data_IF_785210537068
#
_entry.id   IF_785210537068
#
_cell.length_a   1.000
_cell.length_b   1.000
_cell.length_c   1.000
_cell.angle_alpha   90.00
_cell.angle_beta   90.00
_cell.angle_gamma   90.00
#
_symmetry.space_group_name_H-M   'P 1'
#
loop_
_entity.id
_entity.type
_entity.pdbx_description
1 polymer ?
#
# COMPACT_ATOMS: atom_id res chain seq x y z
N UNK A 1 -17.70 -8.55 43.16
CA UNK A 1 -16.14 -9.26 42.77
C UNK A 1 -15.37 -8.38 41.57
N UNK A 2 -14.90 -7.21 41.68
CA UNK A 2 -13.90 -6.56 41.08
C UNK A 2 -13.16 -7.51 39.56
N UNK A 3 -13.54 -7.21 38.60
CA UNK A 3 -12.83 -7.84 37.75
C UNK A 3 -11.33 -7.27 37.77
N UNK A 4 -10.45 -8.03 37.88
CA UNK A 4 -9.38 -7.76 37.78
C UNK A 4 -8.77 -7.26 37.20
N UNK A 5 -7.79 -6.07 37.11
CA UNK A 5 -7.65 -4.91 36.32
C UNK A 5 -6.94 -5.80 34.79
N UNK A 6 -7.17 -5.80 34.04
CA UNK A 6 -6.81 -6.74 32.92
C UNK A 6 -5.90 -5.69 31.97
N UNK A 7 -4.71 -5.81 32.16
CA UNK A 7 -4.08 -4.92 31.07
C UNK A 7 -4.00 -5.81 29.76
N UNK A 8 -3.73 -4.87 28.86
CA UNK A 8 -3.76 -5.34 27.43
C UNK A 8 -2.64 -4.37 26.56
N UNK A 9 -1.78 -5.53 25.60
CA UNK A 9 -0.87 -4.66 24.79
C UNK A 9 -1.57 -4.46 23.42
N UNK A 10 -0.81 -4.11 22.71
CA UNK A 10 -1.17 -3.34 20.90
C UNK A 10 -1.40 -4.49 20.50
N UNK A 11 -1.07 -5.36 20.39
CA UNK A 11 -1.36 -6.95 19.81
C UNK A 11 -2.46 -7.75 20.02
N UNK A 12 -2.65 -7.64 21.59
CA UNK A 12 -3.79 -8.00 22.32
C UNK A 12 -4.98 -7.10 21.91
N UNK A 13 -4.81 -5.80 21.59
CA UNK A 13 -5.79 -5.18 21.16
C UNK A 13 -6.27 -5.25 19.63
N UNK A 14 -5.29 -5.50 18.71
CA UNK A 14 -5.13 -5.70 17.33
C UNK A 14 -6.20 -7.50 17.21
N UNK A 15 -5.91 -8.26 17.97
CA UNK A 15 -6.43 -9.56 18.05
C UNK A 15 -7.71 -9.68 18.46
N UNK A 16 -8.24 -8.98 19.49
CA UNK A 16 -9.35 -8.91 20.36
C UNK A 16 -10.45 -7.64 19.49
N UNK A 17 -9.97 -6.38 19.07
CA UNK A 17 -11.25 -5.96 18.41
C UNK A 17 -10.77 -5.45 16.39
N UNK A 18 -9.86 -6.11 15.86
CA UNK A 18 -9.66 -6.10 14.74
C UNK A 18 -9.35 -5.53 13.98
N UNK A 19 -8.41 -4.58 14.79
CA UNK A 19 -7.93 -3.31 13.96
C UNK A 19 -6.34 -3.38 14.37
N UNK A 20 -5.49 -2.42 13.65
CA UNK A 20 -4.17 -2.37 12.92
C UNK A 20 -3.24 -1.20 14.33
N UNK A 21 -2.22 -2.08 14.64
CA UNK A 21 -1.12 -1.11 14.94
C UNK A 21 -0.70 -0.06 15.05
N UNK A 22 -0.71 0.46 13.76
CA UNK A 22 -0.27 1.96 13.23
C UNK A 22 -2.01 2.85 13.54
N UNK A 23 -3.45 2.46 13.62
CA UNK A 23 -4.30 2.79 13.83
C UNK A 23 -4.02 2.92 15.67
N UNK A 24 -4.36 1.84 15.85
CA UNK A 24 -3.57 2.07 17.84
C UNK A 24 -2.76 3.31 18.36
N UNK A 25 -1.58 3.14 17.12
CA UNK A 25 -0.19 4.47 17.45
C UNK A 25 -1.10 5.46 17.61
N UNK A 26 -2.22 6.07 16.29
CA UNK A 26 -2.46 7.13 15.73
C UNK A 26 -3.11 7.85 17.21
N UNK A 27 -4.03 6.96 17.40
CA UNK A 27 -5.60 7.05 18.61
C UNK A 27 -4.47 7.17 19.84
N UNK A 28 -3.56 6.47 19.86
CA UNK A 28 -2.57 6.54 21.39
C UNK A 28 -1.64 8.26 21.36
N UNK A 29 -1.72 8.47 20.01
CA UNK A 29 -0.56 9.60 20.24
C UNK A 29 -1.35 11.41 20.31
N UNK A 30 -2.85 10.73 19.31
CA UNK A 30 -4.14 11.76 19.41
C UNK A 30 -4.65 12.35 20.80
N UNK A 31 -4.37 13.18 21.31
CA UNK A 31 -5.26 13.21 22.36
C UNK A 31 -6.60 13.72 22.50
N UNK A 32 -7.23 13.82 21.48
CA UNK A 32 -8.93 14.11 21.00
C UNK A 32 -9.50 13.27 20.74
N UNK A 33 -8.58 11.77 20.59
CA UNK A 33 -9.02 10.80 19.53
C UNK A 33 -10.15 10.09 20.38
N UNK A 34 -9.85 10.37 21.66
CA UNK A 34 -10.86 9.94 23.15
C UNK A 34 -10.39 8.28 23.49
N UNK A 35 -8.92 7.74 22.64
CA UNK A 35 -8.68 6.36 23.55
C UNK A 35 -8.33 6.18 24.58
N UNK A 36 -8.19 5.50 25.33
CA UNK A 36 -7.80 5.51 26.89
C UNK A 36 -6.36 5.74 27.02
N UNK A 37 -5.92 6.44 27.85
CA UNK A 37 -5.00 6.84 28.40
C UNK A 37 -3.83 4.97 28.92
N UNK A 38 -2.44 5.67 28.61
CA UNK A 38 -1.87 4.29 28.63
C UNK A 38 -1.54 4.05 30.16
N UNK A 39 -1.97 2.90 30.82
CA UNK A 39 -2.09 2.70 32.20
C UNK A 39 -0.51 2.30 33.22
N UNK A 40 0.00 1.82 31.51
CA UNK A 40 1.63 1.12 31.59
C UNK A 40 2.07 1.20 30.69
N UNK A 41 3.88 1.28 31.05
CA UNK A 41 4.87 1.66 30.20
C UNK A 41 6.01 0.56 30.81
N UNK A 42 6.28 -0.85 30.12
CA UNK A 42 7.42 -1.46 29.63
C UNK A 42 8.50 -1.70 28.91
N UNK A 43 9.82 -0.58 28.79
CA UNK A 43 10.04 -0.61 27.98
C UNK A 43 9.58 0.03 26.65
N UNK A 44 9.71 0.02 25.44
CA UNK A 44 8.86 0.17 24.50
C UNK A 44 7.38 -0.12 24.25
N UNK A 45 7.01 -0.73 24.94
CA UNK A 45 5.98 -1.71 24.79
C UNK A 45 4.87 -0.41 25.99
N UNK A 46 3.50 -0.18 25.56
CA UNK A 46 2.87 0.59 26.02
C UNK A 46 1.26 -0.93 26.49
N UNK A 47 0.86 -0.51 27.40
CA UNK A 47 -0.32 -1.12 28.18
C UNK A 47 -1.19 0.01 28.18
N UNK A 48 -2.92 -0.88 28.06
CA UNK A 48 -4.10 0.06 28.58
C UNK A 48 -5.12 -1.07 29.28
N UNK A 49 -5.19 -0.16 29.96
CA UNK A 49 -7.04 -1.20 30.15
C UNK A 49 -7.60 -1.72 29.67
N UNK A 50 -7.69 -2.66 29.59
CA UNK A 50 -8.65 -3.62 28.69
C UNK A 50 -10.08 -3.19 28.88
N UNK A 51 -10.75 -2.61 30.07
CA UNK A 51 -12.13 -2.52 29.88
C UNK A 51 -12.37 -0.81 29.52
N UNK A 52 -11.31 0.15 29.59
CA UNK A 52 -11.50 1.37 28.99
C UNK A 52 -11.49 0.84 27.00
N UNK A 53 -10.51 -0.04 26.93
CA UNK A 53 -10.45 0.10 25.46
C UNK A 53 -11.39 -0.57 24.96
N UNK A 54 -12.23 -1.44 25.61
CA UNK A 54 -13.49 -2.04 25.08
C UNK A 54 -14.63 -1.03 25.18
N UNK A 55 -14.61 -0.35 26.35
CA UNK A 55 -15.51 0.91 25.79
C UNK A 55 -15.62 1.83 24.92
N UNK A 56 -14.13 2.03 24.73
CA UNK A 56 -13.39 2.89 23.52
C UNK A 56 -14.25 2.63 21.95
N UNK A 57 -13.66 1.13 21.70
CA UNK A 57 -14.78 -0.12 20.44
C UNK A 57 -16.00 0.04 20.84
N UNK A 58 -16.92 -0.24 21.76
CA UNK A 58 -18.08 -0.55 22.05
C UNK A 58 -18.99 1.16 21.45
N UNK A 59 -18.23 2.08 22.12
CA UNK A 59 -18.68 3.48 21.32
C UNK A 59 -18.62 3.77 19.96
N UNK A 60 -17.67 3.12 19.02
CA UNK A 60 -16.66 3.98 18.34
C UNK A 60 -17.51 2.07 17.42
N UNK A 61 -18.34 1.46 17.72
CA UNK A 61 -18.88 0.25 16.71
C UNK A 61 -19.70 0.56 15.82
N UNK A 62 -19.68 0.44 14.79
CA UNK A 62 -20.31 0.91 13.37
C UNK A 62 -21.84 0.81 14.16
N UNK A 63 -22.52 1.18 14.25
CA UNK A 63 -24.25 1.13 14.22
C UNK A 63 -24.77 0.32 13.50
N UNK A 64 -24.75 -1.16 13.85
CA UNK A 64 -24.99 -2.32 13.15
C UNK A 64 -27.01 -1.44 12.72
N UNK A 65 -26.54 -1.73 10.92
CA UNK A 65 -27.82 -1.36 10.85
C UNK A 65 -29.28 -2.42 10.97
N UNK A 66 -29.96 -2.09 12.14
CA UNK A 66 -30.74 -3.44 12.73
C UNK A 66 -31.73 -3.19 11.17
N UNK A 67 -32.38 -4.60 11.29
CA UNK A 67 -33.18 -4.76 10.32
C UNK A 67 -34.36 -4.12 10.64
N UNK A 68 -35.80 -3.59 10.11
CA UNK A 68 -36.66 -2.98 10.97
C UNK A 68 -37.56 -4.56 11.41
N UNK A 69 -38.07 -4.46 12.79
CA UNK A 69 -38.53 -5.33 13.46
C UNK A 69 -40.01 -6.04 12.27
N UNK A 70 -40.57 -5.93 11.46
CA UNK A 70 -41.19 -6.60 10.70
C UNK A 70 -40.57 -7.33 9.68
N UNK A 71 -39.27 -6.92 9.24
CA UNK A 71 -38.28 -8.00 8.29
C UNK A 71 -37.89 -9.63 9.44
N UNK A 72 -38.08 -9.25 10.51
CA UNK A 72 -37.45 -10.37 11.62
C UNK A 72 -38.58 -11.32 12.11
N UNK A 73 -40.14 -10.54 11.94
CA UNK A 73 -40.63 -11.12 12.05
C UNK A 73 -41.66 -11.60 11.01
N UNK A 74 -41.33 -11.49 9.70
CA UNK A 74 -41.89 -12.11 8.89
C UNK A 74 -41.33 -13.50 8.28
N UNK A 75 -42.00 -14.35 7.36
CA UNK A 75 -41.85 -15.81 7.46
C UNK A 75 -40.31 -16.22 6.82
N UNK A 76 -39.65 -16.42 7.44
CA UNK A 76 -38.02 -16.78 6.98
C UNK A 76 -37.90 -17.47 5.94
N UNK A 77 -38.76 -18.28 5.58
CA UNK A 77 -38.72 -19.53 4.63
C UNK A 77 -39.00 -18.81 3.11
N UNK A 78 -39.77 -17.56 3.13
CA UNK A 78 -40.22 -16.85 1.90
C UNK A 78 -38.99 -16.96 0.98
N UNK A 79 -39.08 -17.35 0.16
CA UNK A 79 -37.94 -17.36 -0.95
C UNK A 79 -38.19 -15.63 -1.78
N UNK A 80 -37.01 -15.22 -1.49
CA UNK A 80 -36.99 -13.59 -2.38
C UNK A 80 -36.22 -13.54 -3.71
N UNK A 81 -36.79 -12.62 -4.33
CA UNK A 81 -36.09 -12.53 -5.50
C UNK A 81 -34.85 -11.69 -5.41
N UNK A 82 -34.10 -11.28 -6.28
CA UNK A 82 -32.98 -10.21 -6.05
C UNK A 82 -33.48 -9.22 -5.77
N UNK A 83 -34.69 -8.60 -6.48
CA UNK A 83 -34.83 -7.28 -6.38
C UNK A 83 -35.75 -7.21 -4.95
N UNK A 84 -36.47 -8.35 -4.54
CA UNK A 84 -36.96 -8.03 -3.08
C UNK A 84 -35.69 -7.89 -2.16
N UNK A 85 -34.74 -8.86 -2.29
CA UNK A 85 -33.38 -8.91 -1.49
C UNK A 85 -32.64 -7.61 -1.23
N UNK A 86 -32.54 -6.50 -2.60
CA UNK A 86 -31.97 -5.59 -2.73
C UNK A 86 -33.03 -4.48 -2.06
N UNK A 87 -34.36 -4.58 -2.12
CA UNK A 87 -35.42 -3.62 -0.94
C UNK A 87 -35.03 -3.60 0.55
N UNK A 88 -35.20 -5.15 0.56
CA UNK A 88 -34.64 -5.65 2.09
C UNK A 88 -33.84 -5.20 2.55
N UNK A 89 -32.55 -4.99 1.81
CA UNK A 89 -31.15 -4.54 2.52
C UNK A 89 -31.09 -2.85 1.94
N UNK A 90 -31.82 -1.77 1.83
CA UNK A 90 -32.10 -1.16 1.23
C UNK A 90 -31.26 -0.41 0.98
N UNK A 91 -31.00 -1.53 -0.57
CA UNK A 91 -30.39 -0.61 -1.63
C UNK A 91 -31.58 -0.48 -2.96
N UNK A 92 -30.59 0.83 -3.12
CA UNK A 92 -31.53 1.61 -4.50
C UNK A 92 -31.36 0.42 -5.94
N UNK A 93 -30.77 0.03 -6.12
CA UNK A 93 -30.51 -1.01 -7.28
C UNK A 93 -29.94 -2.23 -6.75
N UNK A 94 -30.54 -3.64 -7.45
CA UNK A 94 -30.06 -4.89 -7.76
C UNK A 94 -28.50 -5.02 -7.76
N UNK A 95 -28.02 -4.35 -8.69
CA UNK A 95 -26.78 -4.65 -9.46
C UNK A 95 -25.47 -4.39 -8.11
N UNK A 96 -25.63 -4.19 -6.84
CA UNK A 96 -24.88 -4.00 -5.79
C UNK A 96 -24.97 -5.36 -5.37
N UNK A 97 -26.03 -6.21 -6.01
CA UNK A 97 -25.98 -7.59 -5.29
C UNK A 97 -25.06 -8.63 -6.43
N UNK A 98 -25.64 -8.26 -7.80
CA UNK A 98 -24.53 -8.66 -8.74
C UNK A 98 -22.80 -8.28 -8.77
N UNK A 99 -22.73 -7.42 -8.00
CA UNK A 99 -21.11 -6.68 -7.51
C UNK A 99 -20.67 -7.31 -7.01
N UNK A 100 -21.48 -8.28 -5.70
CA UNK A 100 -20.98 -9.05 -4.91
C UNK A 100 -20.45 -10.29 -5.01
N UNK A 101 -21.47 -11.19 -6.14
CA UNK A 101 -20.83 -12.23 -6.80
C UNK A 101 -19.80 -11.91 -7.95
N UNK A 102 -19.90 -10.74 -8.55
CA UNK A 102 -18.50 -10.28 -9.29
C UNK A 102 -17.27 -10.24 -8.69
N UNK A 103 -17.21 -9.13 -7.90
CA UNK A 103 -16.21 -8.85 -7.32
C UNK A 103 -15.75 -9.05 -6.10
N UNK A 104 -16.47 -10.14 -5.37
CA UNK A 104 -16.67 -10.82 -4.28
C UNK A 104 -16.83 -11.88 -4.18
N UNK A 105 -16.43 -13.29 -4.64
CA UNK A 105 -17.22 -14.95 -4.80
C UNK A 105 -17.11 -14.85 -3.14
N UNK A 106 -18.30 -15.90 -3.03
CA UNK A 106 -18.20 -16.30 -1.78
C UNK A 106 -18.48 -14.94 -0.47
N UNK A 107 -18.74 -14.09 -0.64
CA UNK A 107 -18.91 -12.56 0.25
C UNK A 107 -20.58 -13.07 0.35
N UNK A 108 -21.12 -12.77 -0.42
CA UNK A 108 -23.13 -12.89 -0.78
C UNK A 108 -23.66 -14.31 -0.63
N UNK A 109 -24.34 -15.21 0.13
CA UNK A 109 -24.55 -16.01 0.20
C UNK A 109 -25.25 -16.78 -1.06
N UNK A 110 -25.20 -17.58 -1.84
CA UNK A 110 -25.45 -18.44 -2.71
C UNK A 110 -27.15 -18.11 -2.63
N UNK A 111 -27.31 -18.40 -3.94
CA UNK A 111 -29.27 -18.57 -4.13
C UNK A 111 -29.34 -19.80 -3.12
N UNK A 112 -30.15 -19.78 -2.44
CA UNK A 112 -31.42 -21.45 -2.31
C UNK A 112 -31.90 -22.24 -3.07
N UNK A 113 -32.45 -21.93 -4.27
CA UNK A 113 -33.00 -22.05 -5.41
C UNK A 113 -32.66 -21.37 -6.32
N UNK A 114 -32.49 -21.44 -7.79
CA UNK A 114 -31.91 -20.92 -9.14
C UNK A 114 -32.60 -21.14 -10.47
N UNK A 115 -34.07 -21.94 -10.42
CA UNK A 115 -34.58 -22.51 -11.43
C UNK A 115 -34.98 -21.46 -12.38
N UNK A 116 -35.76 -20.12 -11.68
CA UNK A 116 -36.24 -18.82 -12.97
C UNK A 116 -35.39 -17.84 -12.27
N UNK A 117 -34.37 -18.16 -12.03
CA UNK A 117 -33.03 -16.91 -11.05
C UNK A 117 -32.94 -16.90 -9.89
N UNK A 118 -32.10 -16.45 -9.55
CA UNK A 118 -31.61 -16.40 -8.31
C UNK A 118 -32.37 -16.12 -6.95
N UNK A 119 -32.78 -17.06 -6.10
CA UNK A 119 -33.36 -16.45 -5.08
C UNK A 119 -33.09 -17.08 -3.93
N UNK A 120 -33.78 -16.26 -2.54
CA UNK A 120 -33.00 -16.38 -1.15
C UNK A 120 -33.84 -16.56 -0.43
N UNK A 121 -33.78 -17.45 0.61
CA UNK A 121 -34.49 -17.58 1.54
C UNK A 121 -34.55 -16.35 2.61
N UNK A 122 -35.27 -15.54 2.89
CA UNK A 122 -35.06 -14.89 3.79
C UNK A 122 -34.43 -14.21 4.94
N UNK A 123 -34.34 -15.42 5.68
CA UNK A 123 -33.56 -15.93 6.75
C UNK A 123 -32.05 -15.97 6.71
N UNK A 124 -31.53 -16.34 5.27
CA UNK A 124 -30.55 -16.49 4.90
C UNK A 124 -29.97 -14.71 4.66
N UNK A 125 -30.73 -14.37 4.16
CA UNK A 125 -30.23 -13.15 4.09
C UNK A 125 -30.62 -12.21 5.42
N UNK A 126 -31.24 -12.38 6.13
CA UNK A 126 -31.43 -11.58 7.56
C UNK A 126 -29.77 -11.99 8.06
N UNK A 127 -29.72 -13.06 8.28
CA UNK A 127 -28.94 -14.13 8.97
C UNK A 127 -27.25 -13.12 8.47
N UNK A 128 -27.38 -13.31 6.99
CA UNK A 128 -26.15 -12.75 6.71
C UNK A 128 -25.82 -11.04 6.85
N UNK A 129 -27.33 -10.32 7.01
CA UNK A 129 -26.83 -8.61 7.49
C UNK A 129 -27.02 -8.92 8.88
N UNK A 130 -27.33 -9.36 9.48
CA UNK A 130 -27.44 -9.48 10.54
C UNK A 130 -25.40 -9.73 11.59
N UNK A 131 -25.28 -10.83 10.76
CA UNK A 131 -23.80 -11.26 10.95
C UNK A 131 -22.70 -10.14 9.89
N UNK A 132 -23.30 -9.46 8.93
CA UNK A 132 -22.51 -8.80 8.18
C UNK A 132 -20.82 -8.47 8.30
N UNK A 133 -20.04 -8.79 7.77
CA UNK A 133 -18.61 -8.85 7.68
C UNK A 133 -18.79 -6.96 6.91
N UNK A 134 -18.18 -6.29 7.97
CA UNK A 134 -18.08 -4.66 8.11
C UNK A 134 -17.69 -4.05 6.51
N UNK A 135 -18.03 -3.14 6.45
CA UNK A 135 -17.35 -1.79 5.33
C UNK A 135 -15.31 -1.95 5.47
N UNK A 136 -14.98 -3.46 6.39
CA UNK A 136 -13.42 -3.29 6.57
C UNK A 136 -12.89 -3.82 5.13
N UNK A 137 -12.31 -2.85 4.43
CA UNK A 137 -11.20 -3.26 3.45
C UNK A 137 -12.03 -3.87 2.03
N UNK A 138 -12.01 -3.13 1.03
CA UNK A 138 -11.09 -3.62 -0.06
C UNK A 138 -10.13 -4.65 -0.11
N UNK A 139 -9.63 -5.90 -0.41
CA UNK A 139 -8.97 -6.44 -0.58
C UNK A 139 -9.08 -5.63 -1.89
N UNK A 140 -8.55 -5.01 -2.67
CA UNK A 140 -8.11 -4.70 -3.92
C UNK A 140 -7.91 -6.24 -4.39
N UNK A 141 -8.55 -6.16 -5.62
CA UNK A 141 -8.25 -7.04 -6.30
C UNK A 141 -6.69 -6.71 -6.98
N UNK A 142 -5.97 -7.45 -6.75
CA UNK A 142 -4.36 -7.43 -7.31
C UNK A 142 -4.48 -6.48 -8.43
N UNK A 143 -3.75 -5.20 -8.36
CA UNK A 143 -3.71 -4.51 -9.81
C UNK A 143 -2.94 -5.14 -11.01
N UNK A 144 -3.81 -5.05 -12.02
CA UNK A 144 -3.17 -5.71 -13.08
C UNK A 144 -2.36 -5.64 -13.28
N UNK A 145 -1.13 -6.28 -13.22
CA UNK A 145 0.10 -5.99 -13.82
C UNK A 145 0.62 -5.17 -14.96
N UNK A 146 1.64 -4.26 -14.25
CA UNK A 146 2.02 -3.37 -15.90
C UNK A 146 2.80 -3.98 -16.48
N UNK A 147 2.76 -3.33 -17.93
CA UNK A 147 3.10 -4.24 -18.93
C UNK A 147 4.64 -3.66 -19.42
N UNK A 148 5.82 -4.90 -19.22
CA UNK A 148 6.91 -4.39 -19.07
C UNK A 148 7.47 -3.62 -20.52
N UNK A 149 7.94 -2.34 -20.57
CA UNK A 149 8.57 -1.52 -21.85
C UNK A 149 9.61 -1.82 -21.46
N UNK A 150 10.55 -1.93 -22.58
CA UNK A 150 11.90 -1.48 -23.03
C UNK A 150 12.04 0.32 -23.17
N UNK A 151 13.27 0.46 -22.40
CA UNK A 151 13.86 1.72 -22.45
C UNK A 151 14.05 2.15 -23.55
N UNK A 152 14.72 1.30 -24.53
CA UNK A 152 15.38 1.17 -25.70
C UNK A 152 14.85 1.21 -27.17
N UNK A 153 13.54 1.95 -27.12
CA UNK A 153 12.49 1.40 -27.53
C UNK A 153 12.71 2.80 -28.65
N UNK A 154 11.76 3.14 -29.85
CA UNK A 154 11.70 4.40 -30.56
C UNK A 154 11.54 5.28 -29.86
N UNK A 155 11.82 6.64 -29.41
CA UNK A 155 12.63 7.71 -29.26
C UNK A 155 10.78 8.47 -29.10
N UNK A 156 10.19 8.28 -30.34
CA UNK A 156 9.05 9.17 -30.98
C UNK A 156 7.50 8.34 -30.80
N UNK A 157 7.78 7.07 -30.03
CA UNK A 157 6.36 6.21 -29.87
C UNK A 157 5.79 6.96 -28.79
N UNK A 158 4.42 7.28 -29.43
CA UNK A 158 3.58 7.40 -27.75
C UNK A 158 3.25 6.54 -27.10
N UNK A 159 3.44 6.56 -26.06
CA UNK A 159 3.48 5.85 -24.93
C UNK A 159 1.80 5.98 -24.32
N UNK A 160 1.41 5.31 -23.70
CA UNK A 160 -0.23 4.94 -22.97
C UNK A 160 0.20 5.39 -21.40
N UNK A 161 -1.00 5.35 -20.70
CA UNK A 161 -0.63 5.52 -19.27
C UNK A 161 -0.11 4.57 -18.26
N UNK A 162 -0.49 2.83 -18.94
CA UNK A 162 0.11 1.94 -18.36
C UNK A 162 1.86 1.86 -18.57
N UNK A 163 2.23 1.93 -19.81
CA UNK A 163 3.78 2.17 -20.28
C UNK A 163 4.30 3.05 -19.19
N UNK A 164 3.69 4.17 -19.46
CA UNK A 164 4.12 5.30 -18.57
C UNK A 164 4.48 4.91 -16.91
N UNK A 165 3.46 4.62 -16.32
CA UNK A 165 3.36 3.88 -14.76
C UNK A 165 4.70 3.59 -15.25
N UNK A 166 4.67 2.18 -15.96
CA UNK A 166 5.79 1.08 -16.05
C UNK A 166 7.20 1.80 -15.81
N UNK A 167 7.50 2.73 -16.86
CA UNK A 167 9.23 3.15 -17.19
C UNK A 167 8.88 4.41 -15.62
N UNK A 168 8.15 4.98 -15.17
CA UNK A 168 8.34 5.78 -14.26
C UNK A 168 8.29 5.11 -12.70
N UNK A 169 8.09 3.66 -12.80
CA UNK A 169 8.50 2.29 -11.73
C UNK A 169 7.34 2.38 -10.59
N UNK A 170 6.27 2.91 -11.25
CA UNK A 170 5.02 2.76 -10.05
C UNK A 170 4.20 0.96 -10.06
N UNK A 171 3.61 0.37 -9.16
CA UNK A 171 3.13 -0.53 -9.12
C UNK A 171 1.62 -0.71 -9.57
N UNK A 172 1.08 0.22 -10.33
CA UNK A 172 -0.19 0.05 -10.99
C UNK A 172 -0.53 1.83 -11.80
N UNK A 173 -1.20 1.39 -12.83
CA UNK A 173 -1.99 2.30 -13.19
C UNK A 173 -2.34 3.71 -12.42
N UNK A 174 -3.27 3.25 -10.88
CA UNK A 174 -4.13 3.93 -10.21
C UNK A 174 -3.06 4.60 -9.55
N UNK A 175 -1.65 4.00 -9.33
CA UNK A 175 -1.28 4.55 -8.22
C UNK A 175 -0.17 6.20 -9.03
N UNK A 176 0.27 5.51 -10.51
CA UNK A 176 0.39 6.68 -11.31
C UNK A 176 -0.84 7.58 -11.58
N UNK A 177 -1.79 7.42 -11.92
CA UNK A 177 -3.11 8.29 -12.06
C UNK A 177 -2.96 9.61 -10.70
N UNK A 178 -3.00 8.84 -9.63
CA UNK A 178 -3.38 9.66 -8.28
C UNK A 178 -1.85 10.59 -8.21
N UNK A 179 -1.15 9.93 -8.69
CA UNK A 179 0.62 11.02 -8.32
C UNK A 179 0.36 12.26 -9.29
N UNK A 180 0.02 11.89 -10.94
CA UNK A 180 -0.16 12.59 -12.04
C UNK A 180 -1.10 14.23 -11.28
N UNK A 181 -2.46 13.43 -11.25
CA UNK A 181 -3.76 14.15 -10.64
C UNK A 181 -3.36 15.20 -9.57
N UNK A 182 -2.21 14.67 -8.60
CA UNK A 182 -1.86 15.40 -7.48
C UNK A 182 -0.85 16.41 -7.27
N UNK A 183 0.08 16.52 -8.91
CA UNK A 183 0.96 17.33 -9.28
C UNK A 183 2.29 17.00 -8.22
N UNK A 184 2.32 15.29 -8.15
CA UNK A 184 3.73 14.96 -7.50
C UNK A 184 4.54 14.20 -8.48
N UNK A 185 4.24 14.90 -9.87
CA UNK A 185 5.12 14.18 -11.21
C UNK A 185 5.29 15.55 -11.94
N UNK A 186 5.80 16.63 -11.27
CA UNK A 186 6.30 17.78 -12.26
C UNK A 186 7.23 18.09 -13.60
N UNK A 187 7.88 16.79 -13.25
CA UNK A 187 8.73 16.08 -14.34
C UNK A 187 8.10 16.02 -15.57
N UNK A 188 6.67 15.30 -15.63
CA UNK A 188 6.32 14.73 -16.66
C UNK A 188 5.65 15.50 -17.31
N UNK A 189 5.84 16.32 -18.43
CA UNK A 189 4.98 17.46 -19.13
C UNK A 189 3.34 17.13 -19.16
N UNK A 190 2.37 17.86 -20.11
CA UNK A 190 1.27 17.25 -20.54
C UNK A 190 1.13 16.87 -21.81
N UNK A 191 0.42 15.84 -21.70
CA UNK A 191 0.59 14.32 -22.81
C UNK A 191 -0.25 15.48 -23.61
N UNK A 192 1.47 14.79 -24.95
CA UNK A 192 0.93 15.71 -26.51
C UNK A 192 0.08 15.10 -27.06
N UNK A 193 -0.42 14.12 -27.12
CA UNK A 193 -1.95 13.61 -27.70
C UNK A 193 -2.83 13.40 -26.40
N UNK A 194 -4.81 13.95 -27.04
CA UNK A 194 -5.94 13.06 -26.35
C UNK A 194 -6.46 12.18 -27.13
N UNK A 195 -5.83 11.02 -27.27
CA UNK A 195 -6.56 10.54 -28.37
C UNK A 195 -8.03 9.95 -27.58
N UNK A 196 -9.33 10.04 -28.67
CA UNK A 196 -10.09 9.31 -28.19
C UNK A 196 -10.66 8.13 -29.11
N UNK A 197 -10.20 7.00 -28.92
CA UNK A 197 -10.53 5.47 -29.49
C UNK A 197 -12.14 5.94 -29.88
N UNK A 198 -12.77 5.51 -31.38
CA UNK A 198 -13.99 5.64 -31.72
C UNK A 198 -14.43 4.57 -31.10
N UNK A 199 -15.45 4.31 -30.63
CA UNK A 199 -16.23 3.67 -29.93
C UNK A 199 -16.44 3.16 -28.42
N UNK A 200 -14.72 3.54 -27.93
CA UNK A 200 -14.58 3.16 -26.16
C UNK A 200 -15.78 4.63 -25.19
N UNK A 201 -15.89 3.82 -24.33
CA UNK A 201 -17.04 4.66 -23.65
C UNK A 201 -16.22 4.99 -22.82
N UNK A 202 -14.57 5.04 -22.91
CA UNK A 202 -13.94 6.41 -21.72
C UNK A 202 -13.53 7.21 -22.18
N UNK A 203 -13.04 8.07 -20.98
CA UNK A 203 -12.26 9.78 -21.91
C UNK A 203 -11.02 9.30 -22.46
N UNK A 204 -10.49 10.32 -23.07
CA UNK A 204 -9.52 10.42 -24.19
C UNK A 204 -8.46 9.84 -23.36
N UNK A 205 -7.47 9.24 -23.73
CA UNK A 205 -6.87 8.32 -23.50
C UNK A 205 -5.14 9.46 -23.89
N UNK A 206 -4.26 9.42 -22.76
CA UNK A 206 -3.26 10.58 -22.68
C UNK A 206 -2.28 9.61 -23.03
N UNK A 207 -1.33 10.21 -24.11
CA UNK A 207 -0.18 9.83 -24.68
C UNK A 207 0.93 10.58 -24.12
N UNK A 208 1.75 10.21 -24.17
CA UNK A 208 3.30 10.90 -24.21
C UNK A 208 4.53 10.08 -25.03
N UNK A 209 5.61 11.25 -25.48
CA UNK A 209 6.56 10.49 -26.11
C UNK A 209 7.62 9.91 -25.34
N UNK A 210 7.85 8.66 -25.78
CA UNK A 210 8.78 7.87 -24.89
C UNK A 210 10.52 8.56 -24.71
N UNK A 211 11.24 9.16 -25.34
CA UNK A 211 12.04 10.06 -24.96
C UNK A 211 11.61 11.01 -23.86
N UNK A 212 10.31 11.90 -23.59
CA UNK A 212 9.89 12.71 -22.50
C UNK A 212 10.07 11.86 -21.35
N UNK A 213 9.67 10.72 -21.16
CA UNK A 213 8.75 9.99 -20.37
C UNK A 213 10.20 9.01 -19.78
N UNK A 214 11.35 8.57 -20.61
CA UNK A 214 12.66 8.35 -20.25
C UNK A 214 13.45 9.63 -19.83
N UNK A 215 13.18 10.69 -19.91
CA UNK A 215 14.06 11.74 -19.58
C UNK A 215 13.27 12.01 -18.07
N UNK A 216 12.27 12.31 -17.97
CA UNK A 216 11.29 12.35 -16.53
C UNK A 216 11.80 11.09 -15.59
N UNK A 217 11.82 9.83 -15.81
CA UNK A 217 12.26 8.85 -15.05
C UNK A 217 13.66 9.15 -14.60
N UNK A 218 14.37 9.41 -15.85
CA UNK A 218 16.28 9.90 -15.33
C UNK A 218 16.38 10.87 -14.41
N UNK A 219 15.55 11.58 -14.61
CA UNK A 219 15.42 12.83 -13.37
C UNK A 219 14.37 12.74 -12.16
N UNK A 220 14.10 11.51 -12.38
CA UNK A 220 13.04 10.96 -11.00
C UNK A 220 14.16 9.61 -10.02
N UNK A 221 15.55 9.27 -11.09
CA UNK A 221 16.37 8.18 -10.41
C UNK A 221 15.62 7.12 -10.89
N UNK A 222 14.81 6.81 -11.31
CA UNK A 222 14.09 5.40 -11.65
C UNK A 222 14.83 4.66 -12.96
N UNK A 223 15.28 5.72 -14.21
CA UNK A 223 16.29 5.14 -15.10
C UNK A 223 17.44 5.65 -14.81
N UNK A 224 18.69 4.90 -15.06
CA UNK A 224 20.36 5.26 -15.23
C UNK A 224 20.16 6.61 -16.83
N UNK A 225 21.16 7.75 -16.18
CA UNK A 225 21.55 8.87 -16.92
C UNK A 225 21.92 8.29 -18.28
N UNK A 226 21.82 9.07 -19.11
CA UNK A 226 22.20 8.55 -20.68
C UNK A 226 23.37 7.82 -21.05
N UNK A 227 24.48 8.58 -20.22
CA UNK A 227 25.39 8.78 -20.79
C UNK A 227 26.99 8.01 -20.04
N UNK A 228 26.32 7.50 -19.01
CA UNK A 228 27.02 6.72 -17.67
C UNK A 228 27.12 5.68 -17.46
N UNK A 229 27.41 4.42 -17.57
CA UNK A 229 27.44 3.72 -16.36
C UNK A 229 28.08 3.77 -15.36
N UNK A 230 27.56 4.93 -14.32
CA UNK A 230 28.02 5.40 -13.56
C UNK A 230 27.50 4.59 -12.19
N UNK A 231 27.21 4.10 -12.22
CA UNK A 231 26.61 3.00 -11.31
C UNK A 231 26.96 0.92 -11.17
N UNK A 232 27.96 1.04 -12.29
CA UNK A 232 28.96 -0.46 -12.45
C UNK A 232 29.77 -0.34 -11.50
N UNK A 233 30.74 1.00 -11.45
CA UNK A 233 31.58 1.00 -10.21
C UNK A 233 31.27 1.33 -8.83
N UNK A 234 30.16 1.11 -8.13
CA UNK A 234 29.37 1.45 -6.93
C UNK A 234 29.40 0.52 -6.09
N UNK A 235 29.99 0.28 -5.55
CA UNK A 235 29.94 -0.86 -4.44
C UNK A 235 29.29 -0.41 -3.29
N UNK A 236 28.80 -1.11 -2.63
CA UNK A 236 28.16 -1.39 -1.25
C UNK A 236 28.55 -1.51 -0.26
N UNK A 237 28.55 -1.36 1.39
CA UNK A 237 28.88 -1.24 2.27
C UNK A 237 29.51 -2.65 2.26
N UNK A 238 29.35 -3.79 2.55
CA UNK A 238 29.90 -4.98 2.45
C UNK A 238 31.19 -5.29 1.64
N UNK A 239 31.03 -4.59 0.24
CA UNK A 239 32.28 -4.88 -0.44
C UNK A 239 33.26 -3.61 -0.26
N UNK A 240 32.95 -2.44 -0.07
CA UNK A 240 33.83 -0.97 0.33
C UNK A 240 34.61 -1.74 1.49
N UNK A 241 33.50 -2.74 2.86
CA UNK A 241 34.47 -3.29 3.91
C UNK A 241 35.21 -4.20 3.16
N UNK A 242 35.63 -5.20 2.45
CA UNK A 242 36.22 -5.98 1.78
C UNK A 242 37.48 -5.28 1.80
N UNK A 243 37.56 -3.76 0.39
CA UNK A 243 38.32 -3.33 -0.24
C UNK A 243 39.23 -2.33 0.62
N UNK A 244 38.80 -2.20 2.24
CA UNK A 244 39.69 -1.30 3.23
C UNK A 244 39.89 -2.64 4.36
N UNK A 245 39.87 -3.44 4.13
CA UNK A 245 40.30 -4.87 5.28
C UNK A 245 39.42 -4.52 6.22
N UNK A 246 38.51 -3.90 6.82
CA UNK A 246 37.31 -4.53 7.64
C UNK A 246 36.51 -5.62 8.01
N UNK A 247 36.28 -6.29 8.99
CA UNK A 247 35.89 -7.67 9.05
C UNK A 247 34.72 -7.99 8.53
N UNK A 248 33.23 -6.68 8.31
CA UNK A 248 32.20 -6.57 7.76
C UNK A 248 31.90 -5.07 7.89
N UNK A 249 30.13 -5.36 6.60
CA UNK A 249 29.78 -4.14 6.85
C UNK A 249 29.87 -3.05 7.62
N UNK A 250 29.09 -4.20 9.15
CA UNK A 250 28.59 -2.93 10.34
C UNK A 250 29.55 -2.76 10.68
N UNK A 251 31.30 -2.97 10.54
CA UNK A 251 32.60 -2.43 11.36
C UNK A 251 32.97 -1.21 10.24
N UNK A 252 32.38 -1.25 9.24
CA UNK A 252 32.77 -0.39 7.89
C UNK A 252 32.14 0.57 8.27
N UNK A 253 30.42 0.74 8.19
CA UNK A 253 29.84 1.86 8.70
C UNK A 253 29.91 2.26 10.40
N UNK A 254 30.30 1.60 11.12
CA UNK A 254 30.84 2.17 12.82
C UNK A 254 31.78 2.93 12.29
N UNK A 255 32.80 2.68 11.31
CA UNK A 255 34.15 3.24 11.22
C UNK A 255 33.85 4.39 10.66
N UNK A 256 32.66 4.54 10.00
CA UNK A 256 32.08 6.05 9.06
C UNK A 256 31.47 6.91 10.09
N UNK A 257 30.57 6.64 10.96
CA UNK A 257 30.12 6.99 12.08
C UNK A 257 30.85 7.74 13.16
N UNK A 258 32.12 7.19 13.60
CA UNK A 258 32.95 7.36 14.55
C UNK A 258 33.79 8.52 13.68
N UNK A 259 33.83 8.81 12.29
CA UNK A 259 34.76 9.97 11.80
C UNK A 259 36.10 9.52 11.39
N UNK A 260 36.24 8.10 11.09
CA UNK A 260 37.44 7.59 11.44
C UNK A 260 37.81 7.76 9.14
N UNK A 261 36.97 7.50 8.80
CA UNK A 261 36.52 7.87 7.34
C UNK A 261 36.63 9.12 6.55
N UNK A 262 36.87 10.41 7.20
CA UNK A 262 36.41 11.60 6.42
C UNK A 262 36.07 11.86 5.12
N UNK A 263 36.82 11.26 4.50
CA UNK A 263 37.46 11.24 2.85
C UNK A 263 35.90 10.04 2.17
N UNK A 264 34.83 9.36 3.00
CA UNK A 264 33.78 8.60 2.85
C UNK A 264 32.79 8.92 3.34
N UNK A 265 32.64 9.79 4.45
CA UNK A 265 31.31 10.12 4.97
C UNK A 265 30.39 10.89 4.18
N UNK A 266 30.39 11.21 2.88
CA UNK A 266 29.19 11.43 1.79
C UNK A 266 29.31 10.59 0.87
N UNK A 267 27.95 9.47 1.10
CA UNK A 267 28.12 8.57 -0.33
C UNK A 267 28.03 8.94 -1.95
N UNK A 268 28.94 8.11 -2.77
CA UNK A 268 28.52 8.55 -3.98
C UNK A 268 27.65 8.40 -4.47
N UNK A 269 26.58 7.36 -4.10
CA UNK A 269 25.16 7.04 -4.76
C UNK A 269 24.42 6.95 -3.44
N UNK A 270 23.14 6.65 -4.54
CA UNK A 270 22.32 5.57 -3.21
C UNK A 270 21.21 4.70 -3.93
N UNK A 271 21.14 3.61 -3.35
CA UNK A 271 20.22 2.37 -4.20
C UNK A 271 18.61 2.50 -3.42
N UNK A 272 17.98 2.47 -4.05
CA UNK A 272 16.80 2.36 -3.85
C UNK A 272 16.47 0.75 -4.12
N UNK A 273 15.41 -0.06 -3.16
CA UNK A 273 15.08 -1.13 -3.45
C UNK A 273 13.37 -0.90 -3.98
N UNK A 274 13.86 -2.11 -5.17
CA UNK A 274 12.16 -2.27 -5.91
C UNK A 274 11.17 -1.83 -4.73
N UNK A 275 10.16 -1.29 -4.94
CA UNK A 275 8.72 -1.52 -4.15
C UNK A 275 8.88 -0.56 -2.64
N UNK A 276 9.94 0.09 -2.79
CA UNK A 276 9.77 1.16 -1.51
C UNK A 276 9.69 2.84 -1.37
N UNK A 277 8.58 3.83 -1.05
CA UNK A 277 8.00 4.55 -1.05
C UNK A 277 9.28 5.49 -0.52
N UNK A 278 10.78 6.49 -0.90
CA UNK A 278 10.78 7.16 -0.05
C UNK A 278 11.68 7.83 0.71
N UNK A 279 12.83 6.52 0.72
CA UNK A 279 13.92 6.70 1.57
C UNK A 279 14.63 5.89 0.92
N UNK A 280 16.24 6.66 0.66
CA UNK A 280 17.13 6.31 0.37
C UNK A 280 17.86 5.00 1.26
N UNK A 281 18.36 3.80 1.05
CA UNK A 281 18.16 2.93 2.73
C UNK A 281 19.73 2.38 2.14
N UNK A 282 20.48 2.50 1.07
CA UNK A 282 22.24 2.00 1.08
C UNK A 282 22.60 3.23 0.32
N UNK A 283 23.10 3.21 1.54
CA UNK A 283 24.47 4.13 0.55
C UNK A 283 26.12 3.02 -0.04
N UNK A 284 25.99 3.81 -1.05
CA UNK A 284 27.18 2.81 -1.94
C UNK A 284 28.40 4.28 -2.29
N UNK A 285 29.48 3.58 -2.97
CA UNK A 285 30.84 4.57 -2.82
C UNK A 285 31.37 4.02 -3.91
N UNK A 286 31.78 5.20 -4.72
CA UNK A 286 33.09 4.77 -6.14
C UNK A 286 33.52 3.59 -5.48
N UNK A 287 34.04 2.59 -6.24
CA UNK A 287 35.06 1.04 -5.94
C UNK A 287 36.54 1.90 -6.20
N UNK A 288 36.61 2.84 -7.09
CA UNK A 288 38.06 3.72 -7.71
C UNK A 288 38.55 4.72 -6.09
N UNK A 289 37.43 5.17 -5.89
CA UNK A 289 37.69 5.82 -4.84
C UNK A 289 37.89 5.46 -3.25
N UNK A 290 37.62 4.02 -2.70
CA UNK A 290 37.88 3.05 -1.93
C UNK A 290 39.18 2.04 -2.03
N UNK A 291 38.97 2.16 -3.43
CA UNK A 291 40.77 1.36 -3.71
C UNK A 291 42.17 2.15 -3.55
N UNK A 292 41.98 3.62 -4.09
CA UNK A 292 43.17 4.59 -3.91
C UNK A 292 42.69 5.05 -2.27
N UNK A 293 41.84 4.86 -1.70
CA UNK A 293 42.35 4.94 0.01
C UNK A 293 42.80 3.82 0.19
N UNK A 294 42.81 2.36 -0.12
CA UNK A 294 43.40 1.49 0.66
C UNK A 294 44.30 1.71 0.28
N UNK A 295 44.73 1.91 -1.08
CA UNK A 295 46.62 2.00 -0.93
C UNK A 295 46.93 2.90 -0.25
N UNK A 296 46.59 4.26 -0.21
CA UNK A 296 47.23 5.06 0.84
C UNK A 296 47.50 5.11 1.83
N UNK A 297 46.42 4.32 2.24
CA UNK A 297 46.71 3.31 4.54
C UNK A 297 47.51 2.40 4.07
N UNK A 298 47.54 0.97 2.76
CA UNK A 298 49.52 0.52 2.64
C UNK A 298 50.02 1.23 2.74
N UNK A 299 50.17 2.22 2.04
CA UNK A 299 51.75 2.99 1.61
C UNK A 299 52.15 4.33 3.08
N UNK A 300 51.36 4.19 4.08
CA UNK A 300 51.95 5.01 5.24
C UNK A 300 52.57 3.98 6.07
N UNK A 301 53.73 3.61 6.17
CA UNK A 301 54.41 2.92 7.16
C UNK A 301 54.32 3.23 8.56
#
# INVERSE_FOLDING_TARGET
MSPAERLVDTSQIVSEFGTSKPRISEWSNNPDSGFPTVARTEGRKRFWRHDEVAAFFAQRAPKKRTLPAAVLEADQDELLTKREVAKLLGYTRTSTIDAYFRDRPGYFPEPDEDVDGPMWRRGTIVAWASNRPGKGRRSSAPAAALPPVSVDGDPDELLGTAEVASLLGYGSVASFSSSLYQGRIPELPEPETLEREEGSRGGARKKWRRDTVVAAARTRGVLPAADRDENADLVGAAEAAQILGYKDADSFISALGHGQLPDLEQPDGFEYRRGSAGRPRQQRWRRSRLEELAARRSSTP
#
